data_IF_042119983079
#
_entry.id   IF_042119983079
#
_cell.length_a   1.000
_cell.length_b   1.000
_cell.length_c   1.000
_cell.angle_alpha   90.00
_cell.angle_beta   90.00
_cell.angle_gamma   90.00
#
_symmetry.space_group_name_H-M   'P 1'
#
loop_
_entity.id
_entity.type
_entity.pdbx_description
1 polymer ?
#
# COMPACT_ATOMS: atom_id res chain seq x y z
N UNK A 1 12.71 -38.83 -26.16
CA UNK A 1 13.58 -38.47 -25.09
C UNK A 1 12.85 -36.83 -25.06
N UNK A 2 12.01 -36.82 -24.68
CA UNK A 2 11.35 -35.42 -23.79
C UNK A 2 12.07 -34.58 -23.21
N UNK A 3 12.12 -33.48 -23.17
CA UNK A 3 12.47 -32.79 -22.37
C UNK A 3 11.17 -31.91 -21.20
N UNK A 4 11.41 -32.61 -19.90
CA UNK A 4 10.11 -31.81 -19.35
C UNK A 4 10.35 -30.51 -19.62
N UNK A 5 8.94 -29.80 -19.92
CA UNK A 5 8.73 -28.64 -20.02
C UNK A 5 8.50 -28.18 -18.91
N UNK A 6 9.50 -26.73 -18.67
CA UNK A 6 9.53 -25.54 -17.37
C UNK A 6 8.28 -25.38 -16.85
N UNK A 7 7.82 -26.24 -16.04
CA UNK A 7 6.90 -25.65 -15.10
C UNK A 7 7.30 -24.47 -14.34
N UNK A 8 6.62 -23.52 -14.06
CA UNK A 8 6.69 -22.06 -13.17
C UNK A 8 6.10 -22.54 -12.16
N UNK A 9 5.96 -22.80 -10.92
CA UNK A 9 4.81 -22.88 -9.79
C UNK A 9 5.64 -21.70 -8.54
N UNK A 10 4.66 -21.37 -8.33
CA UNK A 10 4.42 -20.74 -7.26
C UNK A 10 4.69 -21.38 -5.94
N UNK A 11 5.49 -21.38 -5.21
CA UNK A 11 5.06 -22.02 -3.81
C UNK A 11 5.21 -21.05 -2.58
N UNK A 12 4.33 -21.04 -1.38
CA UNK A 12 4.11 -19.74 -0.58
C UNK A 12 4.96 -20.81 0.73
N UNK A 13 6.67 -20.17 1.09
CA UNK A 13 7.32 -20.91 1.87
C UNK A 13 6.97 -20.34 3.39
N UNK A 14 6.15 -19.40 3.50
CA UNK A 14 5.84 -19.01 4.87
C UNK A 14 4.63 -17.77 4.75
N UNK A 15 3.77 -18.23 5.75
CA UNK A 15 3.03 -16.89 5.95
C UNK A 15 3.13 -16.55 7.38
N UNK A 16 3.23 -15.31 7.48
CA UNK A 16 3.82 -14.71 8.61
C UNK A 16 2.85 -13.69 9.23
N UNK A 17 2.89 -13.24 10.18
CA UNK A 17 2.07 -12.62 10.97
C UNK A 17 2.83 -11.45 11.55
N UNK A 18 2.08 -10.57 11.36
CA UNK A 18 2.66 -8.71 12.13
C UNK A 18 1.70 -8.47 13.45
N UNK A 19 2.54 -8.31 14.27
CA UNK A 19 1.82 -7.89 16.26
C UNK A 19 0.67 -8.78 15.96
N UNK A 20 0.48 -10.59 16.19
CA UNK A 20 -0.62 -11.16 15.78
C UNK A 20 -1.63 -10.37 14.73
N UNK A 21 -1.29 -9.74 13.63
CA UNK A 21 -2.55 -9.70 12.91
C UNK A 21 -2.03 -10.10 11.77
N UNK A 22 -2.95 -10.92 11.04
CA UNK A 22 -2.59 -11.52 9.97
C UNK A 22 -2.66 -10.58 8.14
N UNK A 23 -1.53 -10.84 7.33
CA UNK A 23 -1.83 -10.16 6.38
C UNK A 23 -2.63 -10.39 5.77
N UNK A 24 -3.41 -9.23 5.30
CA UNK A 24 -4.35 -9.26 4.50
C UNK A 24 -4.58 -8.51 3.19
N UNK A 25 -3.11 -8.24 2.62
CA UNK A 25 -3.04 -7.48 0.94
C UNK A 25 -1.62 -7.14 1.37
N UNK A 26 -1.01 -7.22 -0.12
CA UNK A 26 -0.05 -6.23 -0.60
C UNK A 26 0.00 -5.96 -2.10
N UNK A 27 1.05 -5.01 -2.27
CA UNK A 27 1.41 -4.35 -3.26
C UNK A 27 2.88 -4.22 -3.31
N UNK A 28 3.55 -4.07 -4.52
CA UNK A 28 4.67 -3.64 -5.05
C UNK A 28 5.09 -2.09 -5.89
N UNK A 29 6.02 -1.61 -5.51
CA UNK A 29 6.30 -0.29 -5.86
C UNK A 29 6.81 -0.52 -7.80
N UNK A 30 6.45 -0.13 -8.66
CA UNK A 30 6.95 -0.33 -9.88
C UNK A 30 8.02 -0.66 -10.14
N UNK A 31 9.12 -0.46 -9.48
CA UNK A 31 10.51 -0.69 -9.77
C UNK A 31 11.08 -2.54 -8.75
N UNK A 32 9.53 -2.70 -8.16
CA UNK A 32 9.81 -3.95 -7.75
C UNK A 32 11.20 -4.33 -6.33
N UNK A 33 11.39 -2.73 -6.05
CA UNK A 33 12.68 -2.41 -5.29
C UNK A 33 11.82 -2.90 -3.48
N UNK A 34 10.94 -1.99 -3.27
CA UNK A 34 9.73 -2.06 -2.42
C UNK A 34 8.69 -3.10 -2.39
N UNK A 35 8.47 -3.69 -1.17
CA UNK A 35 7.24 -4.56 -1.10
C UNK A 35 6.30 -3.86 0.24
N UNK A 36 5.15 -3.54 0.04
CA UNK A 36 4.11 -3.38 1.32
C UNK A 36 2.96 -4.59 1.51
N UNK A 37 2.90 -5.12 2.79
CA UNK A 37 2.29 -5.23 3.13
C UNK A 37 0.90 -4.86 4.17
N UNK A 38 -0.33 -5.15 4.55
CA UNK A 38 -1.23 -4.44 5.18
C UNK A 38 -1.61 -5.33 5.98
N UNK A 39 -1.30 -5.25 7.40
CA UNK A 39 -1.73 -6.41 8.61
C UNK A 39 -2.65 -5.71 9.77
N UNK A 40 -4.41 -5.73 9.40
CA UNK A 40 -5.05 -4.98 10.19
C UNK A 40 -5.04 -3.68 9.69
N UNK A 41 -4.25 -2.55 10.79
CA UNK A 41 -4.26 -0.90 10.21
C UNK A 41 -2.74 -0.60 10.52
N UNK A 42 -2.06 -1.72 9.90
CA UNK A 42 -1.06 -1.17 10.11
C UNK A 42 -0.66 -1.91 8.66
N UNK A 43 0.67 -0.68 7.97
CA UNK A 43 1.27 -0.85 6.55
C UNK A 43 3.02 -1.36 6.89
N UNK A 44 3.42 -2.57 6.44
CA UNK A 44 4.94 -2.79 6.74
C UNK A 44 5.73 -2.88 5.38
N UNK A 45 6.68 -1.68 5.46
CA UNK A 45 7.49 -1.24 4.13
C UNK A 45 8.71 -2.79 4.14
N UNK A 46 8.86 -3.22 3.33
CA UNK A 46 9.83 -4.07 2.98
C UNK A 46 10.61 -4.18 2.06
N UNK A 47 12.24 -4.42 2.19
CA UNK A 47 13.18 -4.55 1.28
C UNK A 47 12.73 -5.82 0.43
N UNK A 48 12.37 -5.53 -0.65
CA UNK A 48 11.63 -6.91 -1.66
C UNK A 48 13.06 -7.97 -1.86
N UNK A 49 14.43 -7.56 -1.92
CA UNK A 49 15.44 -8.46 -2.27
C UNK A 49 15.62 -8.70 -1.19
N UNK A 50 15.92 -8.33 -0.20
CA UNK A 50 16.37 -8.89 1.36
C UNK A 50 15.41 -9.28 2.30
N UNK A 51 13.84 -9.14 1.95
CA UNK A 51 13.08 -10.09 2.55
C UNK A 51 13.30 -9.37 3.99
N UNK A 52 13.51 -8.20 4.47
CA UNK A 52 13.00 -7.67 5.98
C UNK A 52 12.34 -6.47 6.10
N UNK A 53 11.61 -6.04 7.19
CA UNK A 53 10.93 -4.96 7.29
C UNK A 53 11.54 -3.56 7.43
N UNK A 54 11.77 -2.44 6.94
CA UNK A 54 12.56 -1.64 6.95
C UNK A 54 11.81 -0.93 7.87
N UNK A 55 10.66 -0.84 7.42
CA UNK A 55 9.58 0.41 8.73
C UNK A 55 8.23 0.13 8.54
N UNK A 56 7.47 0.26 9.39
CA UNK A 56 5.68 0.02 10.08
C UNK A 56 5.28 1.64 9.73
N UNK A 57 4.42 1.80 9.07
CA UNK A 57 3.08 3.06 8.63
C UNK A 57 1.98 2.41 9.53
N UNK A 58 1.50 2.95 10.40
CA UNK A 58 0.43 2.66 11.62
C UNK A 58 -0.48 3.67 11.06
N UNK A 59 -1.65 3.29 10.54
CA UNK A 59 -2.64 4.13 10.11
C UNK A 59 -3.04 5.62 11.53
N UNK A 60 -3.33 6.56 10.86
CA UNK A 60 -3.65 7.81 11.77
C UNK A 60 -5.12 8.26 10.69
N UNK A 61 -6.09 8.22 11.36
CA UNK A 61 -6.73 7.60 12.50
C UNK A 61 -6.56 6.03 12.60
N UNK A 62 -6.60 5.18 13.72
CA UNK A 62 -6.68 3.82 13.63
C UNK A 62 -7.68 3.53 13.79
N UNK A 63 -8.35 3.51 12.62
CA UNK A 63 -10.18 3.51 13.00
C UNK A 63 -10.84 2.29 11.70
N UNK A 64 -9.90 1.38 11.51
CA UNK A 64 -10.14 0.10 10.23
C UNK A 64 -9.28 -0.23 10.01
N UNK A 65 -9.35 -1.64 9.75
CA UNK A 65 -8.47 -2.35 8.62
C UNK A 65 -8.17 -1.70 7.57
N UNK A 66 -7.09 -1.71 6.83
CA UNK A 66 -6.32 -1.24 5.59
C UNK A 66 -7.37 -2.06 4.17
N UNK A 67 -8.31 -1.82 3.18
CA UNK A 67 -9.08 -2.45 2.05
C UNK A 67 -8.45 -2.12 1.05
N UNK A 68 -7.49 -1.03 0.61
CA UNK A 68 -6.98 -0.89 -0.71
C UNK A 68 -4.91 -0.61 -0.24
N UNK A 69 -4.67 -1.07 -1.17
CA UNK A 69 -3.20 -0.10 -1.29
C UNK A 69 -2.79 -0.15 -2.57
N UNK A 70 -2.08 1.03 -2.97
CA UNK A 70 -1.39 1.35 -4.32
C UNK A 70 -0.31 2.51 -4.14
N UNK A 71 0.60 1.98 -5.15
CA UNK A 71 1.54 3.30 -5.10
C UNK A 71 0.78 4.17 -6.02
N UNK A 72 1.34 5.81 -6.11
CA UNK A 72 1.05 6.38 -6.91
C UNK A 72 2.27 5.86 -7.90
N UNK A 73 1.96 6.47 -9.32
CA UNK A 73 2.75 6.53 -10.05
C UNK A 73 3.69 7.33 -10.28
N UNK A 74 5.09 6.70 -10.71
CA UNK A 74 6.65 7.40 -10.39
C UNK A 74 6.80 8.01 -9.27
N UNK A 75 6.16 8.12 -8.22
CA UNK A 75 5.98 9.05 -6.89
C UNK A 75 6.35 8.48 -5.86
N UNK A 76 7.06 8.37 -5.27
CA UNK A 76 7.62 7.97 -3.37
C UNK A 76 6.06 7.91 -2.80
N UNK A 77 4.74 7.85 -3.09
CA UNK A 77 3.62 8.20 -2.27
C UNK A 77 3.27 6.78 -2.37
N UNK A 78 2.41 6.07 -1.04
CA UNK A 78 1.47 4.98 -1.18
C UNK A 78 -0.28 5.67 -0.09
N UNK A 79 -0.76 4.99 -1.36
CA UNK A 79 -2.57 5.55 -1.06
C UNK A 79 -2.69 4.53 -0.48
N UNK A 80 -3.87 4.44 0.86
CA UNK A 80 -4.50 3.36 1.24
C UNK A 80 -5.57 3.56 1.80
N UNK A 81 -6.46 2.84 1.70
CA UNK A 81 -8.51 3.07 2.49
C UNK A 81 -8.32 2.44 3.43
N UNK A 82 -9.46 3.07 4.38
CA UNK A 82 -9.91 2.27 5.54
C UNK A 82 -11.85 2.03 4.57
N UNK A 83 -12.73 2.18 5.64
CA UNK A 83 -14.06 2.00 5.51
C UNK A 83 -14.36 3.23 5.58
N UNK A 84 -13.53 4.42 6.12
CA UNK A 84 -13.96 5.61 6.55
C UNK A 84 -13.37 6.92 6.11
N UNK A 85 -11.81 6.27 5.49
CA UNK A 85 -10.58 7.32 5.56
C UNK A 85 -9.52 6.82 4.54
N UNK A 86 -9.33 7.60 3.74
CA UNK A 86 -8.18 7.61 2.49
C UNK A 86 -6.90 8.00 2.96
N UNK A 87 -6.04 6.78 3.15
CA UNK A 87 -4.69 8.15 3.68
C UNK A 87 -3.66 7.93 2.75
N UNK A 88 -2.73 9.27 1.91
CA UNK A 88 -1.91 9.04 1.49
C UNK A 88 -0.51 9.12 2.17
N UNK A 89 0.70 8.33 2.14
CA UNK A 89 2.02 8.42 3.30
C UNK A 89 2.74 8.88 1.76
N UNK A 90 3.87 9.59 2.17
CA UNK A 90 5.04 10.02 1.80
C UNK A 90 6.33 9.07 2.28
N UNK A 91 6.67 7.85 1.47
CA UNK A 91 7.34 6.87 1.41
C UNK A 91 9.14 7.47 1.84
N UNK A 92 9.43 8.72 1.15
CA UNK A 92 10.79 9.00 1.87
C UNK A 92 10.63 9.68 3.31
N UNK A 93 9.55 10.03 3.69
CA UNK A 93 9.23 10.91 5.23
C UNK A 93 8.58 9.77 6.17
N UNK A 94 8.31 8.86 5.62
CA UNK A 94 7.59 7.68 6.63
C UNK A 94 6.07 8.17 7.19
N UNK A 95 5.98 9.69 6.51
CA UNK A 95 4.76 9.76 7.34
C UNK A 95 3.18 10.74 6.46
N UNK A 96 2.21 10.81 7.17
CA UNK A 96 1.16 10.54 6.15
C UNK A 96 0.90 12.02 5.93
N UNK A 97 0.89 12.30 4.46
CA UNK A 97 1.19 13.40 3.55
C UNK A 97 -0.20 13.50 3.31
N UNK A 98 -1.27 13.04 3.71
CA UNK A 98 -2.56 14.00 3.17
C UNK A 98 -3.80 12.62 3.62
N UNK A 99 -4.55 13.12 4.53
CA UNK A 99 -6.17 12.29 5.14
C UNK A 99 -7.23 12.65 4.64
N UNK A 100 -7.98 11.73 4.00
CA UNK A 100 -8.74 12.09 3.77
C UNK A 100 -10.60 11.84 4.68
N UNK A 101 -11.51 12.13 4.57
CA UNK A 101 -12.61 11.42 5.04
C UNK A 101 -13.38 10.84 4.05
N UNK A 102 -13.76 9.65 4.32
CA UNK A 102 -14.78 8.89 3.00
C UNK A 102 -15.91 8.60 3.96
N UNK A 103 -17.24 9.87 4.08
CA UNK A 103 -18.65 9.80 4.42
C UNK A 103 -19.16 8.67 4.03
N UNK A 104 -18.73 8.32 2.59
CA UNK A 104 -20.33 7.34 2.19
C UNK A 104 -19.61 6.03 1.75
N UNK A 105 -18.76 5.85 2.25
CA UNK A 105 -17.68 4.52 1.95
C UNK A 105 -17.92 3.54 0.61
N UNK A 106 -17.45 4.83 -0.18
CA UNK A 106 -17.64 4.39 -1.37
C UNK A 106 -16.47 3.58 -1.99
N UNK A 107 -16.69 2.51 -3.24
CA UNK A 107 -16.33 1.78 -3.81
C UNK A 107 -14.86 1.84 -3.95
N UNK A 108 -15.30 3.09 -5.00
CA UNK A 108 -13.52 3.21 -5.10
C UNK A 108 -13.21 4.97 -4.80
N UNK A 109 -12.03 4.62 -5.02
CA UNK A 109 -11.20 6.36 -4.93
C UNK A 109 -10.26 6.60 -6.10
N UNK A 110 -10.21 7.84 -6.82
CA UNK A 110 -9.01 8.10 -7.64
C UNK A 110 -8.53 9.03 -6.98
N UNK A 111 -7.06 8.69 -6.62
CA UNK A 111 -5.86 9.80 -5.97
C UNK A 111 -5.02 10.20 -7.17
N UNK A 112 -5.39 11.16 -7.80
CA UNK A 112 -4.32 11.51 -9.11
C UNK A 112 -3.46 13.34 -7.91
N UNK A 113 -1.98 13.10 -8.78
CA UNK A 113 -1.25 14.28 -8.32
C UNK A 113 -1.43 15.40 -9.28
N UNK A 114 -1.09 16.11 -8.88
CA UNK A 114 -1.25 17.85 -9.26
C UNK A 114 0.17 18.40 -9.56
N UNK A 115 1.31 17.73 -10.17
CA UNK A 115 2.47 18.56 -10.67
C UNK A 115 2.53 20.10 -10.86
N UNK A 116 1.13 20.47 -10.94
CA UNK A 116 1.53 22.26 -12.27
C UNK A 116 2.06 22.92 -11.26
N UNK A 117 2.29 23.08 -10.03
CA UNK A 117 2.76 24.07 -9.04
C UNK A 117 4.28 24.14 -8.13
N UNK A 118 4.58 22.90 -8.97
CA UNK A 118 5.83 23.16 -7.68
C UNK A 118 5.34 21.90 -6.19
N UNK A 119 4.25 22.18 -5.83
CA UNK A 119 3.90 21.70 -4.57
C UNK A 119 3.09 20.04 -5.00
N UNK A 120 3.02 19.14 -4.47
CA UNK A 120 2.76 17.79 -4.74
C UNK A 120 1.67 17.76 -4.39
N UNK A 121 -0.22 18.10 -5.04
CA UNK A 121 -1.17 18.65 -4.55
C UNK A 121 -2.04 17.05 -4.62
N UNK A 122 -2.64 16.36 -4.14
CA UNK A 122 -3.40 14.87 -4.61
C UNK A 122 -4.84 15.46 -4.44
N UNK A 123 -5.76 15.26 -5.27
CA UNK A 123 -6.47 15.77 -6.27
C UNK A 123 -7.44 13.85 -5.95
N UNK A 124 -8.41 14.08 -4.79
CA UNK A 124 -9.23 13.05 -4.24
C UNK A 124 -10.49 12.83 -4.49
N UNK A 125 -10.92 12.07 -5.54
CA UNK A 125 -12.46 11.99 -6.16
C UNK A 125 -12.84 10.33 -5.65
N UNK A 126 -13.67 10.79 -4.73
CA UNK A 126 -15.07 9.47 -4.33
C UNK A 126 -15.81 8.95 -5.64
N UNK A 127 -15.36 7.77 -5.99
CA UNK A 127 -16.48 7.18 -7.07
C UNK A 127 -17.74 6.91 -6.28
N UNK A 128 -18.80 7.18 -6.36
CA UNK A 128 -20.23 6.23 -5.55
C UNK A 128 -20.83 5.01 -6.44
#
# INVERSE_FOLDING_TARGET
MFLPEKVINWECFFVGSYRLETPSMATYSKGGSIFVIAYGSIITLWDSRLNVIDYSLPLIPNDGTVKHLAFTNDLPFLVTTTERHLSVFNLLTCTIHHLAVDPKNSSSVVACNNERLGEVTFQLQFIM
#
